data_IF_561255107311
#
_entry.id   IF_561255107311
#
_cell.length_a   1.000
_cell.length_b   1.000
_cell.length_c   1.000
_cell.angle_alpha   90.00
_cell.angle_beta   90.00
_cell.angle_gamma   90.00
#
_symmetry.space_group_name_H-M   'P 1'
#
loop_
_entity.id
_entity.type
_entity.pdbx_description
1 polymer ?
#
# COMPACT_ATOMS: atom_id res chain seq x y z
N UNK A 1 -18.56 4.08 27.68
CA UNK A 1 -18.26 4.10 26.02
C UNK A 1 -19.42 4.17 25.26
N UNK A 2 -19.50 5.18 24.41
CA UNK A 2 -20.78 5.04 23.68
C UNK A 2 -20.69 3.84 22.87
N UNK A 3 -22.10 3.11 22.73
CA UNK A 3 -22.45 2.39 21.69
C UNK A 3 -22.53 2.38 20.53
N UNK A 4 -21.63 2.04 19.34
CA UNK A 4 -22.28 2.65 18.36
C UNK A 4 -23.20 1.67 17.37
N UNK A 5 -24.04 1.80 16.67
CA UNK A 5 -25.22 1.41 15.91
C UNK A 5 -25.10 1.33 14.96
N UNK A 6 -25.08 0.57 14.04
CA UNK A 6 -24.71 0.68 11.94
C UNK A 6 -26.21 1.12 11.80
N UNK A 7 -26.10 2.32 11.04
CA UNK A 7 -27.94 2.52 10.68
C UNK A 7 -27.31 2.22 9.15
N UNK A 8 -28.66 2.08 7.85
CA UNK A 8 -28.76 2.45 6.64
C UNK A 8 -28.81 3.50 6.09
N UNK A 9 -28.33 4.50 5.41
CA UNK A 9 -28.95 5.71 4.62
C UNK A 9 -28.83 5.86 2.93
N UNK A 10 -29.40 6.93 2.59
CA UNK A 10 -29.42 6.73 1.38
C UNK A 10 -28.05 7.75 1.22
N UNK A 11 -27.18 7.28 -0.03
CA UNK A 11 -26.09 7.87 0.15
C UNK A 11 -26.46 9.61 -0.56
N UNK A 12 -27.28 9.79 -1.19
CA UNK A 12 -27.72 11.07 -1.56
C UNK A 12 -27.66 12.35 -0.07
N UNK A 13 -28.06 11.48 0.77
CA UNK A 13 -28.35 12.31 2.66
C UNK A 13 -26.92 12.58 3.03
N UNK A 14 -25.92 11.98 2.30
CA UNK A 14 -24.69 12.06 2.86
C UNK A 14 -23.51 13.22 1.97
N UNK A 15 -23.01 14.11 3.32
CA UNK A 15 -22.48 15.25 3.08
C UNK A 15 -21.13 14.73 2.69
N UNK A 16 -19.64 14.61 2.13
CA UNK A 16 -18.39 14.95 2.11
C UNK A 16 -17.90 15.95 2.86
N UNK A 17 -16.79 15.87 3.67
CA UNK A 17 -16.12 17.03 4.09
C UNK A 17 -15.44 17.65 3.23
N UNK A 18 -15.47 19.42 3.01
CA UNK A 18 -14.56 19.78 1.96
C UNK A 18 -13.21 19.56 2.07
N UNK A 19 -13.52 20.01 3.62
CA UNK A 19 -11.24 20.36 4.02
C UNK A 19 -10.91 18.79 4.47
N UNK A 20 -11.43 18.02 3.42
CA UNK A 20 -10.67 16.54 3.94
C UNK A 20 -9.49 17.01 3.05
N UNK A 21 -8.46 16.42 4.31
CA UNK A 21 -7.04 16.46 3.45
C UNK A 21 -6.16 15.30 2.53
N UNK A 22 -7.08 13.76 2.86
CA UNK A 22 -6.80 12.89 1.95
C UNK A 22 -7.18 12.60 0.95
N UNK A 23 -6.65 12.79 -0.19
CA UNK A 23 -6.79 12.48 -1.23
C UNK A 23 -6.91 10.75 -2.07
N UNK A 24 -8.05 10.69 -2.45
CA UNK A 24 -8.36 9.61 -3.18
C UNK A 24 -7.97 9.82 -4.81
N UNK A 25 -7.06 8.87 -4.86
CA UNK A 25 -7.41 8.65 -6.62
C UNK A 25 -7.89 8.06 -7.09
N UNK A 26 -8.29 8.24 -8.49
CA UNK A 26 -9.39 7.09 -9.33
C UNK A 26 -9.15 5.89 -9.35
N UNK A 27 -7.57 5.11 -9.10
CA UNK A 27 -6.89 3.81 -9.01
C UNK A 27 -7.69 3.46 -7.44
N UNK A 28 -7.44 4.22 -6.65
CA UNK A 28 -7.71 3.76 -5.14
C UNK A 28 -9.37 3.37 -5.02
N UNK A 29 -10.50 4.26 -5.91
CA UNK A 29 -11.77 4.39 -5.49
C UNK A 29 -11.96 3.46 -6.58
N UNK A 30 -11.14 2.56 -7.37
CA UNK A 30 -11.54 1.41 -8.40
C UNK A 30 -11.17 0.31 -7.51
N UNK A 31 -9.74 -0.01 -6.63
CA UNK A 31 -9.98 -0.62 -6.06
C UNK A 31 -10.35 -0.94 -4.79
N UNK A 32 -11.30 0.09 -4.17
CA UNK A 32 -11.88 0.04 -2.72
C UNK A 32 -13.65 -0.56 -3.57
N UNK A 33 -14.29 -0.05 -4.73
CA UNK A 33 -15.23 -0.04 -5.67
C UNK A 33 -15.01 -1.75 -5.85
N UNK A 34 -14.41 -2.42 -6.34
CA UNK A 34 -13.71 -3.75 -6.52
C UNK A 34 -14.22 -4.77 -4.99
N UNK A 35 -13.31 -4.32 -4.05
CA UNK A 35 -13.34 -4.75 -2.60
C UNK A 35 -15.14 -4.79 -2.26
N UNK A 36 -16.03 -3.63 -2.37
CA UNK A 36 -17.21 -3.77 -2.04
C UNK A 36 -17.76 -4.88 -2.84
N UNK A 37 -17.52 -5.02 -4.00
CA UNK A 37 -18.12 -5.64 -5.36
C UNK A 37 -17.92 -7.45 -4.83
N UNK A 38 -16.91 -7.65 -4.56
CA UNK A 38 -15.89 -8.87 -3.91
C UNK A 38 -16.63 -9.56 -2.60
N UNK A 39 -16.61 -8.82 -1.56
CA UNK A 39 -16.49 -8.72 -0.44
C UNK A 39 -17.74 -8.20 0.29
N UNK A 40 -18.26 -7.20 -0.41
CA UNK A 40 -19.38 -6.66 0.29
C UNK A 40 -19.42 -4.95 1.19
N UNK A 41 -19.98 -4.27 1.31
CA UNK A 41 -19.81 -3.07 2.15
C UNK A 41 -19.75 -3.49 3.77
N UNK A 42 -18.66 -3.77 4.04
CA UNK A 42 -18.61 -4.53 5.53
C UNK A 42 -17.99 -3.37 6.35
N UNK A 43 -17.57 -1.91 6.14
CA UNK A 43 -16.94 -1.07 6.91
C UNK A 43 -18.06 0.05 7.06
N UNK A 44 -18.83 0.29 7.80
CA UNK A 44 -19.48 1.60 7.65
C UNK A 44 -18.92 2.97 7.17
N UNK A 45 -19.54 3.97 7.06
CA UNK A 45 -18.96 5.17 6.81
C UNK A 45 -19.33 5.79 8.14
N UNK A 46 -18.55 6.89 8.73
CA UNK A 46 -18.56 7.49 9.73
C UNK A 46 -18.96 9.22 9.72
N UNK A 47 -20.29 8.95 10.23
CA UNK A 47 -20.94 10.57 9.97
C UNK A 47 -20.69 11.11 11.05
N UNK A 48 -21.23 12.82 10.81
CA UNK A 48 -21.35 13.83 11.79
C UNK A 48 -22.70 14.01 11.99
N UNK A 49 -23.08 14.93 12.66
CA UNK A 49 -24.35 15.77 12.50
C UNK A 49 -24.46 16.24 11.21
N UNK A 50 -25.95 16.49 10.49
CA UNK A 50 -26.54 16.48 9.43
C UNK A 50 -25.62 15.45 8.10
N UNK A 51 -25.37 14.37 8.39
CA UNK A 51 -25.01 13.51 7.39
C UNK A 51 -23.63 13.84 7.16
N UNK A 52 -22.19 14.89 7.42
CA UNK A 52 -21.33 15.21 7.74
C UNK A 52 -20.10 13.88 7.20
N UNK A 53 -19.32 13.48 6.52
CA UNK A 53 -18.69 12.59 6.56
C UNK A 53 -17.30 12.84 6.95
N UNK A 54 -16.80 12.39 8.12
CA UNK A 54 -15.91 12.09 8.89
C UNK A 54 -14.90 10.99 8.57
N UNK A 55 -15.33 9.90 7.86
CA UNK A 55 -14.11 9.00 7.82
C UNK A 55 -15.17 7.78 6.81
N UNK A 56 -14.62 7.48 5.46
CA UNK A 56 -14.85 6.54 4.55
C UNK A 56 -15.27 7.39 3.35
N UNK A 57 -14.44 8.69 2.59
CA UNK A 57 -14.92 9.13 1.03
C UNK A 57 -14.63 8.45 0.35
N UNK A 58 -13.48 7.80 0.24
CA UNK A 58 -13.30 6.78 -0.54
C UNK A 58 -14.01 5.70 -0.73
N UNK A 59 -15.05 5.14 -0.02
CA UNK A 59 -15.98 3.88 0.05
C UNK A 59 -17.38 4.87 -0.47
N UNK A 60 -17.54 6.23 -0.23
CA UNK A 60 -18.85 7.04 -0.54
C UNK A 60 -18.47 6.93 -1.81
N UNK A 61 -17.43 7.17 -2.59
CA UNK A 61 -16.85 7.97 -4.00
C UNK A 61 -17.27 6.34 -4.90
N UNK A 62 -16.80 4.93 -4.05
CA UNK A 62 -17.22 3.85 -4.42
C UNK A 62 -18.38 3.71 -5.10
N UNK A 63 -19.03 3.58 -3.69
CA UNK A 63 -20.49 3.24 -3.64
C UNK A 63 -21.27 4.03 -4.73
N UNK A 64 -20.96 5.39 -5.46
CA UNK A 64 -21.56 6.26 -6.09
C UNK A 64 -20.96 5.62 -7.78
N UNK A 65 -19.83 5.37 -7.72
CA UNK A 65 -19.63 4.27 -8.39
C UNK A 65 -19.81 3.16 -9.46
N UNK A 66 -20.24 2.38 -8.23
CA UNK A 66 -21.45 0.98 -8.41
C UNK A 66 -22.76 1.64 -8.52
N UNK A 67 -23.20 2.77 -7.86
CA UNK A 67 -24.85 3.00 -8.03
C UNK A 67 -25.50 2.48 -6.82
N UNK A 68 -25.01 2.65 -5.93
CA UNK A 68 -25.15 1.61 -4.69
C UNK A 68 -25.74 3.16 -4.03
N UNK A 69 -27.48 2.55 -3.42
CA UNK A 69 -27.88 3.47 -3.20
C UNK A 69 -28.31 3.94 -1.91
N UNK A 70 -28.30 2.74 -0.72
CA UNK A 70 -28.17 2.61 0.53
C UNK A 70 -27.06 1.99 1.18
N UNK A 71 -25.81 2.56 2.03
CA UNK A 71 -24.99 2.32 3.11
C UNK A 71 -25.14 2.31 3.69
N UNK A 72 -24.39 1.50 4.63
CA UNK A 72 -24.26 1.64 6.29
C UNK A 72 -23.02 2.87 6.99
N UNK A 73 -23.57 3.45 7.61
CA UNK A 73 -23.06 4.18 8.87
C UNK A 73 -23.03 3.91 9.89
N UNK A 74 -22.05 4.48 10.50
CA UNK A 74 -22.21 4.95 12.48
C UNK A 74 -22.26 6.48 12.47
N UNK A 75 -22.85 7.00 13.87
CA UNK A 75 -22.76 8.07 13.82
C UNK A 75 -21.80 8.42 14.98
N UNK A 76 -21.11 9.84 14.77
CA UNK A 76 -20.28 9.96 15.92
C UNK A 76 -20.43 11.70 16.48
N UNK A 77 -22.07 11.63 16.60
CA UNK A 77 -22.83 12.82 16.53
C UNK A 77 -22.13 13.68 18.24
N UNK A 78 -21.87 12.67 19.54
CA UNK A 78 -21.39 13.11 20.23
C UNK A 78 -19.96 14.38 20.45
N UNK A 79 -19.66 14.10 19.39
CA UNK A 79 -17.56 14.87 19.09
C UNK A 79 -18.03 16.09 18.99
N UNK A 80 -17.35 17.18 19.92
CA UNK A 80 -17.77 18.42 19.79
C UNK A 80 -16.63 18.50 18.04
N UNK A 81 -16.62 20.22 17.58
CA UNK A 81 -16.31 20.09 16.31
C UNK A 81 -14.88 20.30 16.32
N UNK A 82 -14.16 20.48 17.24
CA UNK A 82 -12.48 20.34 17.71
C UNK A 82 -12.39 18.66 17.42
N UNK A 83 -12.96 18.27 18.86
CA UNK A 83 -12.94 16.46 18.27
C UNK A 83 -12.57 15.50 16.67
N UNK A 84 -13.71 16.24 16.06
CA UNK A 84 -14.16 15.47 14.89
C UNK A 84 -13.32 16.01 13.93
N UNK A 85 -12.36 17.20 13.99
CA UNK A 85 -11.10 17.33 12.61
C UNK A 85 -10.19 17.07 13.71
N UNK A 86 -9.90 16.96 14.37
CA UNK A 86 -9.25 16.04 15.51
C UNK A 86 -8.64 14.49 14.68
N UNK A 87 -10.55 13.81 14.93
CA UNK A 87 -10.34 12.76 15.06
C UNK A 87 -10.05 12.09 13.50
N UNK A 88 -10.68 13.08 12.54
CA UNK A 88 -10.80 12.56 10.94
C UNK A 88 -8.78 12.85 10.74
N UNK A 89 -7.78 13.47 11.29
CA UNK A 89 -6.62 13.75 11.06
C UNK A 89 -5.95 13.12 11.54
N UNK A 90 -6.39 12.15 12.79
CA UNK A 90 -5.26 10.71 13.37
C UNK A 90 -5.94 10.33 13.19
N UNK A 91 -7.31 9.41 12.43
CA UNK A 91 -7.25 8.31 12.08
C UNK A 91 -6.74 8.14 10.89
N UNK A 92 -6.66 9.28 9.40
CA UNK A 92 -6.06 9.20 8.80
C UNK A 92 -4.57 9.04 8.72
N UNK A 93 -3.72 9.48 9.76
CA UNK A 93 -2.47 9.34 10.31
C UNK A 93 -2.13 8.05 10.92
N UNK A 94 -3.17 7.41 11.75
CA UNK A 94 -2.89 5.96 12.29
C UNK A 94 -2.80 4.66 11.37
N UNK A 95 -3.73 4.97 10.07
CA UNK A 95 -3.57 4.08 8.91
C UNK A 95 -2.81 4.04 8.11
N UNK A 96 -1.57 5.42 8.28
CA UNK A 96 -0.33 5.34 7.50
C UNK A 96 0.68 4.76 8.08
N UNK A 97 0.35 4.96 9.40
CA UNK A 97 1.82 3.89 10.45
C UNK A 97 1.85 2.79 10.53
N UNK A 98 1.56 2.41 10.06
CA UNK A 98 1.03 0.91 9.31
C UNK A 98 2.07 0.22 8.87
N UNK A 99 2.41 -1.09 8.75
CA UNK A 99 3.21 -1.89 7.90
C UNK A 99 2.57 -3.44 7.70
N UNK A 100 3.08 -4.01 6.91
CA UNK A 100 3.12 -5.64 6.55
C UNK A 100 4.26 -6.24 7.20
N UNK A 101 3.59 -7.46 8.20
CA UNK A 101 4.92 -8.70 7.98
C UNK A 101 5.05 -9.30 6.55
N UNK A 102 6.06 -9.06 5.98
CA UNK A 102 6.03 -9.28 4.08
C UNK A 102 6.00 -10.90 4.26
N UNK A 103 6.63 -11.68 4.78
CA UNK A 103 6.65 -12.86 5.07
C UNK A 103 5.41 -14.07 5.12
N UNK A 104 4.80 -13.22 6.51
CA UNK A 104 3.44 -13.64 6.86
C UNK A 104 2.43 -13.11 5.76
N UNK A 105 2.25 -12.20 5.36
CA UNK A 105 1.66 -11.47 3.65
C UNK A 105 1.80 -12.55 3.00
N UNK A 106 2.89 -12.47 1.95
CA UNK A 106 3.24 -13.46 1.31
C UNK A 106 2.59 -15.19 1.38
N UNK A 107 2.59 -15.64 2.52
CA UNK A 107 2.00 -16.54 2.76
C UNK A 107 0.72 -17.29 3.00
N UNK A 108 0.10 -15.69 3.17
CA UNK A 108 -1.41 -15.76 3.67
C UNK A 108 -2.34 -15.51 1.68
N UNK A 109 -1.40 -14.48 0.81
CA UNK A 109 -1.74 -14.29 -0.05
C UNK A 109 -1.47 -15.51 -1.31
N UNK A 110 -0.48 -16.42 -0.95
CA UNK A 110 -0.46 -17.65 -1.86
C UNK A 110 -1.37 -18.64 -1.29
N UNK A 111 -1.91 -18.64 -0.25
CA UNK A 111 -3.45 -19.38 -0.07
C UNK A 111 -4.21 -19.06 -0.72
N UNK A 112 -4.90 -18.10 -1.30
CA UNK A 112 -5.85 -17.29 -2.02
C UNK A 112 -6.41 -17.55 -3.57
N UNK A 113 -6.62 -19.03 -4.14
CA UNK A 113 -6.70 -19.61 -5.27
C UNK A 113 -7.37 -18.52 -5.93
N UNK A 114 -8.76 -18.45 -5.47
CA UNK A 114 -9.81 -17.96 -6.45
C UNK A 114 -10.03 -16.45 -6.21
N UNK A 115 -9.10 -15.40 -6.42
CA UNK A 115 -9.35 -13.85 -6.12
C UNK A 115 -7.98 -13.64 -6.70
N UNK A 116 -8.42 -12.85 -7.70
CA UNK A 116 -7.22 -12.01 -8.34
C UNK A 116 -6.76 -10.78 -7.17
N UNK A 117 -5.60 -11.13 -6.16
CA UNK A 117 -5.36 -10.31 -5.50
C UNK A 117 -4.44 -8.66 -5.94
N UNK A 118 -3.95 -8.83 -7.22
CA UNK A 118 -3.55 -7.66 -8.12
C UNK A 118 -4.87 -6.84 -8.12
N UNK A 119 -6.10 -7.10 -8.40
CA UNK A 119 -6.95 -6.15 -8.37
C UNK A 119 -7.33 -5.02 -7.08
N UNK A 120 -6.49 -5.17 -6.13
CA UNK A 120 -6.59 -4.59 -4.82
C UNK A 120 -5.28 -4.15 -5.00
N UNK A 121 -4.28 -3.89 -5.24
CA UNK A 121 -3.18 -3.18 -5.58
C UNK A 121 -2.24 -4.75 -4.89
N UNK A 122 -2.22 -5.63 -4.72
CA UNK A 122 -1.49 -6.57 -4.09
C UNK A 122 -0.43 -7.07 -5.38
N UNK A 123 1.05 -6.67 -5.85
CA UNK A 123 1.29 -6.85 -6.44
C UNK A 123 2.46 -8.18 -5.87
N UNK A 124 1.88 -9.75 -6.81
CA UNK A 124 3.05 -10.94 -5.81
C UNK A 124 4.54 -10.81 -5.89
N UNK A 125 4.99 -10.05 -7.31
CA UNK A 125 6.33 -9.74 -7.79
C UNK A 125 7.36 -9.06 -6.40
N UNK A 126 6.30 -8.05 -5.80
CA UNK A 126 6.51 -7.36 -4.67
C UNK A 126 7.29 -8.33 -3.66
N UNK A 127 6.58 -9.56 -3.31
CA UNK A 127 6.55 -10.44 -2.16
C UNK A 127 7.27 -11.58 -2.28
N UNK A 128 7.43 -12.07 -3.57
CA UNK A 128 8.36 -13.18 -3.91
C UNK A 128 10.04 -12.61 -3.91
N UNK A 129 10.89 -12.52 -2.64
CA UNK A 129 12.26 -12.65 -2.75
C UNK A 129 12.78 -13.81 -3.62
N UNK A 130 12.92 -12.80 -4.85
CA UNK A 130 14.31 -13.72 -6.18
C UNK A 130 15.15 -13.84 -4.89
N UNK A 131 14.97 -15.58 -5.14
CA UNK A 131 15.86 -16.41 -4.83
C UNK A 131 17.26 -15.96 -5.31
N UNK A 132 17.94 -15.63 -4.06
CA UNK A 132 19.39 -15.45 -4.20
C UNK A 132 19.97 -16.49 -4.78
N UNK A 133 20.19 -16.27 -6.07
CA UNK A 133 20.93 -17.26 -6.88
C UNK A 133 22.21 -16.96 -6.34
N UNK A 134 22.58 -17.90 -5.29
CA UNK A 134 23.67 -18.14 -4.74
C UNK A 134 24.95 -18.04 -6.16
N UNK A 135 25.63 -17.03 -6.48
CA UNK A 135 26.90 -16.85 -7.43
C UNK A 135 27.62 -18.13 -7.64
N UNK A 136 27.61 -19.40 -8.85
CA UNK A 136 27.85 -20.51 -9.43
C UNK A 136 29.46 -19.54 -8.91
N UNK A 137 30.00 -20.09 -7.50
CA UNK A 137 31.49 -19.66 -7.69
C UNK A 137 31.99 -20.19 -8.79
N UNK A 138 32.72 -19.09 -9.41
CA UNK A 138 33.81 -19.30 -10.61
C UNK A 138 34.33 -20.57 -10.19
N UNK A 139 34.46 -21.61 -10.87
CA UNK A 139 35.72 -22.96 -10.95
C UNK A 139 37.16 -21.97 -11.54
N UNK A 140 37.31 -21.25 -10.97
CA UNK A 140 39.01 -20.45 -11.32
C UNK A 140 39.63 -21.56 -10.88
N UNK A 141 39.98 -22.04 -11.93
CA UNK A 141 41.54 -22.75 -12.22
C UNK A 141 42.70 -21.98 -12.33
N UNK A 142 43.34 -21.62 -11.28
CA UNK A 142 44.53 -20.74 -11.48
C UNK A 142 45.58 -21.61 -12.35
N UNK A 143 46.22 -21.30 -13.69
CA UNK A 143 46.64 -21.44 -14.61
C UNK A 143 48.02 -21.77 -13.76
N UNK A 144 48.76 -23.11 -14.03
CA UNK A 144 49.67 -23.82 -13.47
C UNK A 144 50.93 -23.12 -13.45
N UNK A 145 51.29 -22.20 -14.32
CA UNK A 145 52.62 -20.97 -14.61
C UNK A 145 52.12 -19.83 -14.94
N UNK A 146 51.97 -18.96 -14.62
CA UNK A 146 52.15 -17.82 -15.20
C UNK A 146 53.43 -17.37 -15.08
N UNK A 147 54.13 -17.05 -16.20
CA UNK A 147 55.57 -15.93 -16.43
C UNK A 147 54.86 -14.83 -16.35
N UNK A 148 55.91 -14.42 -14.88
CA UNK A 148 55.74 -12.91 -15.29
C UNK A 148 56.22 -11.93 -15.98
N UNK A 149 54.87 -11.41 -16.67
CA UNK A 149 55.16 -10.21 -17.47
C UNK A 149 55.78 -9.20 -17.01
N UNK A 150 55.69 -8.95 -16.07
CA UNK A 150 56.37 -7.31 -15.81
C UNK A 150 57.91 -7.78 -15.42
N UNK A 151 58.59 -7.09 -15.88
CA UNK A 151 60.77 -7.03 -15.54
C UNK A 151 60.95 -6.31 -14.68
N UNK A 152 61.33 -6.19 -13.70
CA UNK A 152 62.09 -5.61 -12.86
C UNK A 152 62.82 -4.27 -13.61
N UNK A 153 62.54 -3.12 -13.27
CA UNK A 153 63.12 -2.10 -14.05
C UNK A 153 62.72 -1.46 -15.02
N UNK A 154 61.55 -1.97 -15.78
CA UNK A 154 60.90 -1.58 -16.95
C UNK A 154 59.27 -0.98 -16.60
N UNK A 155 59.29 0.21 -17.43
CA UNK A 155 58.36 1.35 -17.70
C UNK A 155 56.93 0.62 -18.27
N UNK A 156 55.74 0.15 -17.70
CA UNK A 156 54.43 0.20 -18.17
C UNK A 156 53.65 1.37 -18.34
N UNK A 157 53.07 1.48 -19.52
CA UNK A 157 51.96 2.89 -20.31
C UNK A 157 50.78 2.01 -19.71
N UNK A 158 49.66 2.94 -18.94
CA UNK A 158 48.58 2.62 -18.66
C UNK A 158 48.11 3.64 -18.97
N UNK A 159 47.35 3.76 -20.31
CA UNK A 159 46.54 5.19 -20.57
C UNK A 159 47.54 6.29 -20.50
N UNK A 160 47.22 7.32 -19.05
CA UNK A 160 47.64 8.07 -18.94
C UNK A 160 48.72 8.03 -17.76
N UNK A 161 48.92 6.67 -17.72
CA UNK A 161 49.85 6.71 -16.42
C UNK A 161 51.05 5.74 -16.59
N UNK A 162 52.00 5.59 -15.65
CA UNK A 162 53.26 5.07 -15.98
C UNK A 162 53.35 4.29 -14.73
N UNK A 163 53.23 2.95 -14.59
CA UNK A 163 53.92 2.03 -13.35
C UNK A 163 55.30 1.92 -13.91
N UNK A 164 56.21 1.91 -12.90
CA UNK A 164 57.35 1.53 -12.95
C UNK A 164 57.60 0.44 -12.01
N UNK A 165 58.30 -0.74 -12.54
CA UNK A 165 58.70 -1.92 -11.57
C UNK A 165 59.98 -1.87 -10.85
#
# INVERSE_FOLDING_TARGET
MQKLKVEYVDVGTLKPYERNAKIHTDEQVDQIARSIEEFGMNDPIAVWKDGEIIEGHGRLMACQKLGITEVPIIRLDGLTDEQRRAYMNVHNQLTMNTGFDLDLLAAELGKIENIDMSMFGFDISDFVKDEEVSPEEDEYTEPEELEPMVKRGQRYKLGNHVLMC
#
